data_IF_931042600454
#
_entry.id   IF_931042600454
#
_cell.length_a   1.000
_cell.length_b   1.000
_cell.length_c   1.000
_cell.angle_alpha   90.00
_cell.angle_beta   90.00
_cell.angle_gamma   90.00
#
_symmetry.space_group_name_H-M   'P 1'
#
loop_
_entity.id
_entity.type
_entity.pdbx_description
1 polymer ?
#
# COMPACT_ATOMS: atom_id res chain seq x y z
N UNK A 1 1.51 -25.84 -5.48
CA UNK A 1 1.80 -24.94 -4.50
C UNK A 1 1.93 -23.79 -4.62
N UNK A 2 1.67 -22.45 -4.62
CA UNK A 2 2.32 -21.15 -4.82
C UNK A 2 3.35 -20.94 -4.51
N UNK A 3 4.31 -20.53 -5.42
CA UNK A 3 5.82 -20.45 -4.95
C UNK A 3 5.92 -18.80 -4.77
N UNK A 4 5.71 -18.22 -3.62
CA UNK A 4 5.53 -16.48 -3.69
C UNK A 4 7.17 -16.13 -3.86
N UNK A 5 8.24 -17.16 -3.80
CA UNK A 5 9.58 -16.14 -3.54
C UNK A 5 10.04 -16.49 -5.53
N UNK A 6 9.47 -16.95 -6.37
CA UNK A 6 9.63 -16.73 -7.57
C UNK A 6 8.78 -15.64 -8.19
N UNK A 7 7.74 -14.51 -7.40
CA UNK A 7 6.83 -13.49 -8.05
C UNK A 7 8.07 -12.46 -7.81
N UNK A 8 7.71 -11.62 -8.80
CA UNK A 8 8.59 -10.31 -8.57
C UNK A 8 7.97 -9.42 -7.80
N UNK A 9 8.06 -8.23 -7.65
CA UNK A 9 7.57 -7.52 -6.33
C UNK A 9 6.46 -6.97 -6.86
N UNK A 10 5.65 -6.59 -7.55
CA UNK A 10 4.61 -6.09 -8.20
C UNK A 10 3.46 -7.00 -8.47
N UNK A 11 3.97 -8.39 -8.44
CA UNK A 11 3.23 -10.24 -8.36
C UNK A 11 2.90 -9.99 -7.04
N UNK A 12 4.23 -10.16 -6.43
CA UNK A 12 3.67 -10.05 -4.79
C UNK A 12 2.78 -9.45 -3.93
N UNK A 13 2.95 -8.14 -4.27
CA UNK A 13 2.30 -7.21 -4.16
C UNK A 13 0.20 -7.18 -4.27
N UNK A 14 0.35 -7.49 -5.40
CA UNK A 14 -0.90 -7.94 -6.17
C UNK A 14 -1.57 -9.03 -5.70
N UNK A 15 -0.58 -10.10 -5.50
CA UNK A 15 -0.83 -11.30 -5.08
C UNK A 15 -1.11 -11.31 -3.32
N UNK A 16 -0.73 -10.47 -2.71
CA UNK A 16 -0.85 -10.05 -1.05
C UNK A 16 -2.66 -9.13 -1.23
N UNK A 17 -2.72 -8.55 -2.13
CA UNK A 17 -3.84 -7.89 -2.25
C UNK A 17 -5.24 -8.51 -2.88
N UNK A 18 -5.03 -9.82 -3.65
CA UNK A 18 -5.97 -10.67 -3.75
C UNK A 18 -6.24 -11.35 -2.61
N UNK A 19 -5.29 -11.63 -1.90
CA UNK A 19 -5.51 -12.58 -0.49
C UNK A 19 -4.68 -12.00 0.80
N UNK A 20 -5.52 -10.91 1.65
CA UNK A 20 -4.53 -10.17 2.42
C UNK A 20 -5.12 -10.82 3.49
N UNK A 21 -5.81 -11.83 3.83
CA UNK A 21 -6.29 -12.28 5.10
C UNK A 21 -5.37 -13.98 5.63
N UNK A 22 -4.12 -14.33 4.25
CA UNK A 22 -3.44 -15.43 4.24
C UNK A 22 -2.86 -14.63 5.00
N UNK A 23 -1.68 -13.39 4.55
CA UNK A 23 -0.58 -12.95 5.49
C UNK A 23 -0.93 -12.23 7.01
N UNK A 24 -2.18 -11.88 7.01
CA UNK A 24 -2.59 -10.54 8.01
C UNK A 24 -3.06 -11.43 9.13
N UNK A 25 -4.75 -12.79 8.50
CA UNK A 25 -5.25 -13.10 9.52
C UNK A 25 -6.44 -12.56 9.31
N UNK A 26 -6.61 -11.50 9.40
CA UNK A 26 -7.66 -10.16 9.67
C UNK A 26 -7.74 -9.39 7.91
N UNK A 27 -8.51 -9.42 7.60
CA UNK A 27 -8.73 -8.12 6.58
C UNK A 27 -9.45 -6.95 6.45
N UNK A 28 -8.46 -6.25 7.53
CA UNK A 28 -8.13 -4.84 7.28
C UNK A 28 -7.56 -3.82 7.25
N UNK A 29 -7.45 -2.46 7.01
CA UNK A 29 -6.75 -1.61 6.66
C UNK A 29 -5.66 -1.38 7.34
N UNK A 30 -5.88 -1.26 8.71
CA UNK A 30 -4.40 -1.51 9.46
C UNK A 30 -3.69 -2.61 9.54
N UNK A 31 -4.05 -3.58 9.24
CA UNK A 31 -3.15 -5.00 9.47
C UNK A 31 -2.94 -5.40 8.23
N UNK A 32 -3.40 -4.51 7.06
CA UNK A 32 -2.80 -4.58 5.86
C UNK A 32 -1.38 -3.92 5.53
N UNK A 33 -2.02 -2.62 6.07
CA UNK A 33 -0.61 -1.71 5.68
C UNK A 33 0.61 -1.53 7.41
N UNK A 34 0.03 -2.17 8.41
CA UNK A 34 1.00 -3.07 9.07
C UNK A 34 1.58 -3.70 8.69
N UNK A 35 1.26 -4.87 7.93
CA UNK A 35 1.78 -6.29 7.25
C UNK A 35 2.99 -5.43 6.27
N UNK A 36 2.87 -4.73 5.12
CA UNK A 36 3.59 -3.57 4.39
C UNK A 36 4.45 -3.08 4.58
N UNK A 37 4.21 -2.02 5.92
CA UNK A 37 5.54 -1.64 6.71
C UNK A 37 6.17 -2.44 6.70
N UNK A 38 5.63 -3.54 7.67
CA UNK A 38 6.72 -4.75 7.24
C UNK A 38 7.62 -5.06 6.60
N UNK A 39 7.09 -5.34 5.42
CA UNK A 39 7.94 -5.91 4.04
C UNK A 39 8.79 -4.83 4.11
N UNK A 40 8.11 -3.55 3.95
CA UNK A 40 9.05 -2.45 3.20
C UNK A 40 10.63 -2.49 4.12
N UNK A 41 10.14 -2.31 5.33
CA UNK A 41 11.77 -2.11 6.13
C UNK A 41 12.05 -3.32 6.24
N UNK A 42 11.59 -4.49 6.09
CA UNK A 42 12.29 -5.83 5.65
C UNK A 42 13.17 -5.94 4.41
N UNK A 43 12.89 -5.38 3.26
CA UNK A 43 13.08 -5.18 2.01
C UNK A 43 14.63 -4.20 2.49
N UNK A 44 14.33 -2.97 2.59
CA UNK A 44 15.31 -1.86 3.35
C UNK A 44 16.23 -2.41 3.65
N UNK A 45 16.22 -3.30 4.73
CA UNK A 45 17.42 -3.98 5.74
C UNK A 45 18.47 -4.88 4.83
N UNK A 46 17.60 -5.18 4.21
CA UNK A 46 18.55 -6.19 3.01
C UNK A 46 18.67 -5.93 1.87
N UNK A 47 18.47 -4.99 1.75
CA UNK A 47 19.22 -4.15 0.29
C UNK A 47 18.38 -4.38 -0.87
N UNK A 48 17.07 -4.72 -1.08
CA UNK A 48 15.63 -4.65 -1.71
C UNK A 48 15.50 -3.29 -1.70
N UNK A 49 14.67 -2.67 -2.52
CA UNK A 49 13.70 -1.49 -2.99
C UNK A 49 12.80 -1.50 -2.25
N UNK A 50 11.80 -2.14 -1.86
CA UNK A 50 10.31 -2.39 -1.05
C UNK A 50 9.67 -1.71 -1.85
N UNK A 51 9.06 -0.82 -0.81
CA UNK A 51 8.57 0.35 -0.97
C UNK A 51 9.37 1.71 -0.82
N UNK A 52 10.56 1.54 -1.31
CA UNK A 52 10.98 3.30 -1.25
C UNK A 52 10.28 4.20 -1.97
N UNK A 53 10.55 5.31 -1.99
CA UNK A 53 9.92 6.20 -2.57
C UNK A 53 8.47 6.51 -2.88
N UNK A 54 7.59 5.35 -1.85
CA UNK A 54 6.20 5.09 -2.24
C UNK A 54 5.19 6.76 -1.30
N UNK A 55 6.09 6.99 -0.17
CA UNK A 55 5.63 8.12 0.36
C UNK A 55 5.11 9.58 -0.93
N UNK A 56 6.79 9.69 -1.30
CA UNK A 56 6.89 11.24 -2.33
C UNK A 56 5.69 10.92 -2.64
N UNK A 57 5.88 9.70 -3.91
CA UNK A 57 5.00 9.45 -5.32
C UNK A 57 3.90 9.75 -4.98
N UNK A 58 2.90 9.37 -3.65
CA UNK A 58 1.68 9.50 -2.91
C UNK A 58 1.36 11.10 -2.96
N UNK A 59 2.40 11.84 -2.42
CA UNK A 59 2.15 13.25 -1.84
C UNK A 59 1.98 14.16 -3.08
N UNK A 60 2.82 13.29 -4.17
CA UNK A 60 2.68 14.28 -5.62
C UNK A 60 1.47 14.08 -6.20
N UNK A 61 0.52 12.89 -5.59
CA UNK A 61 -0.72 12.70 -6.20
C UNK A 61 -1.69 13.90 -5.44
N UNK A 62 -1.42 13.54 -3.71
CA UNK A 62 -2.33 14.62 -3.33
C UNK A 62 -2.46 16.10 -3.48
N UNK A 63 -1.23 16.66 -4.34
CA UNK A 63 -1.28 17.88 -4.46
C UNK A 63 -0.80 18.79 -3.57
N UNK A 64 -0.35 18.05 -2.10
CA UNK A 64 -0.06 18.70 -1.09
C UNK A 64 0.47 18.35 -0.02
N UNK A 65 1.27 18.87 0.90
CA UNK A 65 2.02 18.56 1.89
C UNK A 65 1.11 17.40 3.02
N UNK A 66 1.59 17.05 3.46
CA UNK A 66 0.46 16.03 4.48
C UNK A 66 1.66 15.54 5.61
N UNK A 67 1.40 15.44 6.53
CA UNK A 67 2.12 15.34 8.17
C UNK A 67 2.28 13.74 8.24
N UNK A 68 1.61 12.72 7.27
CA UNK A 68 1.10 11.57 7.93
C UNK A 68 1.62 10.60 7.01
N UNK A 69 2.31 9.50 7.63
CA UNK A 69 2.89 8.40 7.08
C UNK A 69 1.96 8.01 5.80
N UNK A 70 3.13 6.81 4.76
CA UNK A 70 2.29 6.80 3.58
C UNK A 70 0.45 5.75 3.87
N UNK A 71 0.58 5.47 5.02
CA UNK A 71 -1.12 4.31 4.97
C UNK A 71 -2.32 6.23 5.41
N UNK A 72 -1.41 6.80 5.90
CA UNK A 72 -2.64 8.48 6.51
C UNK A 72 -2.67 8.72 4.71
N UNK A 73 -1.73 8.83 4.11
CA UNK A 73 -2.06 9.66 2.78
C UNK A 73 -3.18 8.92 1.85
N UNK A 74 -3.06 7.38 2.18
CA UNK A 74 -3.56 6.97 1.03
C UNK A 74 -5.13 7.12 1.22
N UNK A 75 -5.26 7.10 2.56
CA UNK A 75 -6.79 7.50 3.41
C UNK A 75 -7.01 8.96 2.43
N UNK A 76 -6.10 9.96 2.81
CA UNK A 76 -6.77 11.14 2.02
C UNK A 76 -7.20 11.45 0.94
N UNK A 77 -6.68 10.43 0.35
CA UNK A 77 -6.44 10.63 -1.57
C UNK A 77 -7.66 9.40 -1.87
N UNK A 78 -8.29 8.44 -0.89
CA UNK A 78 -9.57 7.49 -0.93
C UNK A 78 -10.29 8.54 -0.46
N UNK A 79 -10.56 9.41 0.82
CA UNK A 79 -11.60 10.40 1.17
C UNK A 79 -11.24 11.69 1.11
N UNK A 80 -11.30 11.92 -0.41
CA UNK A 80 -10.85 13.56 -0.03
C UNK A 80 -11.70 14.68 0.73
N UNK A 81 -13.12 14.19 0.84
CA UNK A 81 -14.10 15.38 1.11
C UNK A 81 -13.72 14.94 2.51
N UNK A 82 -13.72 13.79 3.36
CA UNK A 82 -14.14 13.62 4.49
C UNK A 82 -13.01 15.09 5.04
N UNK A 83 -13.50 15.48 6.55
CA UNK A 83 -13.44 16.23 7.33
C UNK A 83 -11.95 15.85 8.37
N UNK A 84 -12.58 14.39 8.63
CA UNK A 84 -11.06 13.82 9.64
C UNK A 84 -11.44 12.52 8.90
N UNK A 85 -10.08 11.72 8.83
CA UNK A 85 -10.21 10.76 8.22
C UNK A 85 -10.56 9.24 9.62
N UNK A 86 -10.97 8.58 8.93
CA UNK A 86 -11.95 7.92 9.82
C UNK A 86 -10.87 6.37 10.68
N UNK A 87 -11.10 6.69 12.15
CA UNK A 87 -10.87 6.08 13.02
C UNK A 87 -11.29 4.65 12.94
N UNK A 88 -11.97 4.23 12.66
CA UNK A 88 -13.40 2.99 12.76
C UNK A 88 -14.22 2.81 11.09
N UNK A 89 -13.80 1.69 10.92
CA UNK A 89 -14.28 1.62 9.43
C UNK A 89 -15.66 0.83 8.88
N UNK A 90 -16.39 1.04 8.90
CA UNK A 90 -17.41 0.56 8.16
C UNK A 90 -16.99 -0.79 6.91
N UNK A 91 -17.77 -1.67 6.92
CA UNK A 91 -17.74 -2.95 5.79
C UNK A 91 -17.09 -2.20 4.22
N UNK A 92 -17.86 -1.25 4.11
CA UNK A 92 -18.10 -0.47 3.14
C UNK A 92 -16.16 0.10 2.65
N UNK A 93 -16.52 1.50 3.49
CA UNK A 93 -14.86 1.48 4.06
C UNK A 93 -13.80 1.15 4.11
N UNK A 94 -13.87 0.01 4.90
CA UNK A 94 -12.55 -1.13 4.69
C UNK A 94 -12.34 -1.69 3.50
N UNK A 95 -13.44 -2.09 2.45
CA UNK A 95 -13.33 -3.01 1.11
C UNK A 95 -12.58 -1.32 0.15
N UNK A 96 -12.74 -0.02 0.24
CA UNK A 96 -12.78 1.09 -0.53
C UNK A 96 -11.57 1.68 -0.31
N UNK A 97 -11.28 1.49 1.03
CA UNK A 97 -9.95 1.69 1.26
C UNK A 97 -8.69 0.84 0.84
N UNK A 98 -8.78 -0.58 1.08
CA UNK A 98 -7.91 -1.35 0.82
C UNK A 98 -7.87 -1.87 -0.78
N UNK A 99 -9.60 -1.53 -1.50
CA UNK A 99 -9.08 -1.12 -3.30
C UNK A 99 -8.03 -0.15 -3.65
N UNK A 100 -8.60 1.17 -2.89
CA UNK A 100 -7.36 2.14 -2.97
C UNK A 100 -6.01 2.06 -2.98
N UNK A 101 -5.87 1.33 -1.61
CA UNK A 101 -4.49 0.69 -1.53
C UNK A 101 -3.80 -0.22 -2.29
N UNK A 102 -4.33 -1.25 -2.60
CA UNK A 102 -3.79 -1.79 -3.86
C UNK A 102 -3.41 -1.13 -5.36
N UNK A 103 -4.73 -0.28 -5.61
CA UNK A 103 -4.54 0.47 -6.95
C UNK A 103 -3.69 1.08 -7.12
N UNK A 104 -3.19 1.82 -6.05
CA UNK A 104 -2.00 3.31 -5.88
C UNK A 104 -0.07 2.20 -5.84
N UNK A 105 -0.72 1.03 -5.08
CA UNK A 105 0.51 -0.17 -4.99
C UNK A 105 0.65 -0.24 -6.36
N UNK A 106 -0.07 -0.86 -7.42
CA UNK A 106 0.19 -1.13 -8.83
C UNK A 106 0.48 -0.41 -9.50
N UNK A 107 0.30 1.37 -9.57
CA UNK A 107 0.39 2.33 -10.47
C UNK A 107 1.79 2.45 -9.99
N UNK A 108 2.12 2.65 -8.92
CA UNK A 108 3.50 2.88 -8.38
C UNK A 108 4.62 2.06 -8.59
N UNK A 109 4.06 0.85 -8.42
CA UNK A 109 5.33 -0.22 -9.21
C UNK A 109 5.44 -0.49 -10.40
N UNK A 110 4.38 -0.15 -10.90
CA UNK A 110 4.75 0.00 -12.53
C UNK A 110 5.22 0.53 -13.16
N UNK A 111 5.07 2.24 -12.68
CA UNK A 111 6.15 3.33 -12.98
C UNK A 111 7.39 2.96 -12.81
N UNK A 112 7.52 2.66 -11.48
CA UNK A 112 8.87 2.52 -11.37
C UNK A 112 9.67 1.15 -12.27
N UNK A 113 8.63 0.31 -12.31
CA UNK A 113 9.42 -0.45 -13.64
C UNK A 113 9.75 -0.44 -15.26
N UNK A 114 8.56 0.95 -14.94
CA UNK A 114 8.83 2.06 -16.64
C UNK A 114 9.84 2.96 -16.59
N UNK A 115 10.35 3.43 -15.61
CA UNK A 115 11.58 4.53 -15.18
C UNK A 115 12.94 3.66 -15.07
N UNK A 116 13.90 3.29 -16.65
CA UNK A 116 15.71 2.70 -15.99
C UNK A 116 15.94 3.77 -15.41
N UNK A 117 16.79 2.92 -14.27
CA UNK A 117 17.47 3.72 -13.50
C UNK A 117 18.82 4.76 -14.41
#
# INVERSE_FOLDING_TARGET
MIDLDAMDEREFIAFVGRRPGMFTGRVTYDAVTSFLTGYARGAARNGGHGLDGLREWLLQRLGHGSPLGWPGIVLQLTFPDAEQLPTEFTPAQQETALRTLFDLLDAFLAERAATPD
#
